data_IF_807602121082
#
_entry.id   IF_807602121082
#
_cell.length_a   1.000
_cell.length_b   1.000
_cell.length_c   1.000
_cell.angle_alpha   90.00
_cell.angle_beta   90.00
_cell.angle_gamma   90.00
#
_symmetry.space_group_name_H-M   'P 1'
#
loop_
_entity.id
_entity.type
_entity.pdbx_description
1 polymer ?
#
# COMPACT_ATOMS: atom_id res chain seq x y z
N UNK A 1 -42.79 -4.08 13.79
CA UNK A 1 -43.56 -2.31 13.73
C UNK A 1 -44.01 -2.43 12.25
N UNK A 2 -44.93 -2.29 12.09
CA UNK A 2 -45.06 -1.36 10.75
C UNK A 2 -45.34 -0.02 10.43
N UNK A 3 -44.32 0.62 10.20
CA UNK A 3 -44.63 1.77 9.55
C UNK A 3 -44.88 2.45 8.20
N UNK A 4 -46.53 2.93 7.91
CA UNK A 4 -46.92 3.03 7.17
C UNK A 4 -46.66 4.88 6.67
N UNK A 5 -46.48 4.85 5.43
CA UNK A 5 -46.04 6.47 5.35
C UNK A 5 -46.82 6.18 3.89
N UNK A 6 -48.22 6.93 3.71
CA UNK A 6 -49.15 7.32 2.31
C UNK A 6 -48.76 8.47 2.23
N UNK A 7 -47.83 9.25 1.34
CA UNK A 7 -47.46 10.37 0.41
C UNK A 7 -47.14 9.91 -1.13
N UNK A 8 -48.10 10.53 -1.67
CA UNK A 8 -48.71 10.66 -3.38
C UNK A 8 -47.70 11.43 -4.05
N UNK A 9 -47.29 10.71 -5.28
CA UNK A 9 -47.01 11.75 -6.42
C UNK A 9 -46.04 12.47 -7.01
N UNK A 10 -45.01 11.76 -8.01
CA UNK A 10 -43.95 12.18 -9.06
C UNK A 10 -42.99 13.69 -8.58
N UNK A 11 -41.85 12.87 -8.72
CA UNK A 11 -40.92 14.15 -9.64
C UNK A 11 -39.69 12.95 -9.25
N UNK A 12 -39.01 13.52 -10.39
CA UNK A 12 -37.57 12.67 -11.23
C UNK A 12 -37.07 11.68 -9.99
N UNK A 13 -36.88 10.93 -10.31
CA UNK A 13 -35.67 9.59 -9.37
C UNK A 13 -34.06 10.45 -10.43
N UNK A 14 -33.43 11.39 -9.81
CA UNK A 14 -32.38 11.82 -10.32
C UNK A 14 -30.97 10.59 -9.41
N UNK A 15 -31.20 9.58 -10.73
CA UNK A 15 -30.05 8.43 -10.52
C UNK A 15 -28.61 8.59 -9.61
N UNK A 16 -28.77 9.24 -8.39
CA UNK A 16 -28.01 9.87 -7.49
C UNK A 16 -27.08 8.22 -7.31
N UNK A 17 -26.13 7.92 -7.87
CA UNK A 17 -25.06 6.50 -7.71
C UNK A 17 -24.82 7.33 -6.23
N UNK A 18 -25.60 6.30 -5.15
CA UNK A 18 -24.69 6.31 -3.88
C UNK A 18 -23.78 4.75 -3.86
N UNK A 19 -22.37 5.91 -3.34
CA UNK A 19 -21.44 5.05 -3.41
C UNK A 19 -21.99 3.75 -2.10
N UNK A 20 -22.27 3.00 -2.17
CA UNK A 20 -22.59 1.91 -1.92
C UNK A 20 -21.70 1.84 -0.51
N UNK A 21 -21.29 0.53 0.43
CA UNK A 21 -20.86 0.56 1.35
C UNK A 21 -19.01 0.27 1.44
N UNK A 22 -18.75 0.91 2.23
CA UNK A 22 -17.04 0.46 2.29
C UNK A 22 -16.38 -0.50 2.53
N UNK A 23 -15.39 -0.75 1.63
CA UNK A 23 -15.36 -1.71 1.17
C UNK A 23 -14.89 -3.01 2.25
N UNK A 24 -15.17 -4.33 1.97
CA UNK A 24 -14.86 -5.29 2.99
C UNK A 24 -13.13 -5.99 3.26
N UNK A 25 -12.74 -5.47 1.50
CA UNK A 25 -11.23 -6.13 1.24
C UNK A 25 -10.65 -4.89 0.64
N UNK A 26 -9.34 -4.34 0.85
CA UNK A 26 -8.42 -3.93 0.13
C UNK A 26 -7.35 -4.61 -0.25
N UNK A 27 -7.10 -4.76 -1.57
CA UNK A 27 -6.22 -5.30 -2.35
C UNK A 27 -5.52 -4.60 -3.41
N UNK A 28 -3.96 -4.75 -2.72
CA UNK A 28 -2.97 -3.98 -3.24
C UNK A 28 -2.29 -5.47 -4.15
N UNK A 29 -2.73 -5.11 -5.02
CA UNK A 29 -1.78 -5.66 -6.19
C UNK A 29 -0.30 -5.64 -7.10
N UNK A 30 0.50 -6.01 -7.18
CA UNK A 30 1.97 -6.13 -7.99
C UNK A 30 2.21 -4.70 -6.95
N UNK A 31 2.91 -4.32 -5.72
CA UNK A 31 3.52 -2.80 -5.79
C UNK A 31 4.71 -3.11 -5.99
N UNK A 32 5.75 -4.03 -5.48
CA UNK A 32 6.77 -4.27 -6.57
C UNK A 32 6.86 -3.59 -7.89
N UNK A 33 5.79 -4.31 -8.89
CA UNK A 33 6.15 -3.80 -10.09
C UNK A 33 6.05 -2.13 -10.84
N UNK A 34 5.90 -1.36 -9.33
CA UNK A 34 5.70 0.04 -9.11
C UNK A 34 7.16 0.45 -9.41
N UNK A 35 7.39 0.02 -8.42
CA UNK A 35 9.19 0.03 -7.80
C UNK A 35 10.54 -0.09 -8.83
N UNK A 36 10.07 -1.33 -9.74
CA UNK A 36 10.73 -1.88 -10.72
C UNK A 36 10.77 -1.23 -11.77
N UNK A 37 10.11 -0.11 -11.95
CA UNK A 37 9.94 0.43 -13.54
C UNK A 37 11.09 1.18 -13.65
N UNK A 38 11.63 1.39 -15.42
CA UNK A 38 13.19 1.71 -15.32
C UNK A 38 12.71 3.06 -15.25
N UNK A 39 12.22 3.88 -14.69
CA UNK A 39 12.60 5.45 -14.31
C UNK A 39 13.14 5.84 -13.43
N UNK A 40 14.67 5.89 -13.83
CA UNK A 40 15.63 6.14 -13.81
C UNK A 40 15.87 7.40 -12.30
N UNK A 41 14.74 7.93 -13.03
CA UNK A 41 14.52 9.58 -12.11
C UNK A 41 14.19 9.31 -10.57
N UNK A 42 13.22 8.60 -10.34
CA UNK A 42 12.77 7.81 -8.82
C UNK A 42 13.67 7.34 -7.98
N UNK A 43 14.55 7.90 -7.13
CA UNK A 43 14.67 7.31 -6.13
C UNK A 43 14.25 6.56 -4.97
N UNK A 44 13.65 5.81 -5.09
CA UNK A 44 12.79 4.51 -4.35
C UNK A 44 13.82 3.96 -3.52
N UNK A 45 12.85 3.92 -1.96
CA UNK A 45 13.90 3.13 -1.12
C UNK A 45 13.11 2.05 -0.38
N UNK A 46 13.47 1.45 0.39
CA UNK A 46 12.83 0.19 1.08
C UNK A 46 11.61 0.91 2.22
N UNK A 47 11.51 2.55 3.17
CA UNK A 47 10.85 3.22 3.33
C UNK A 47 9.69 3.41 2.05
N UNK A 48 10.38 4.04 0.73
CA UNK A 48 9.28 4.06 -0.37
C UNK A 48 7.76 3.40 -0.22
N UNK A 49 8.29 1.60 -0.31
CA UNK A 49 7.58 0.30 0.03
C UNK A 49 7.08 0.50 1.07
N UNK A 50 7.56 0.80 2.21
CA UNK A 50 6.76 0.68 3.39
C UNK A 50 5.74 1.95 3.59
N UNK A 51 5.80 2.77 2.87
CA UNK A 51 5.13 3.66 3.00
C UNK A 51 3.69 3.41 2.44
N UNK A 52 4.09 3.19 1.17
CA UNK A 52 3.12 3.25 -0.09
C UNK A 52 1.66 1.41 0.60
N UNK A 53 2.40 0.61 1.62
CA UNK A 53 1.80 -0.37 2.23
C UNK A 53 1.21 0.20 3.49
N UNK A 54 1.52 0.85 4.20
CA UNK A 54 1.27 1.63 5.13
C UNK A 54 0.32 2.74 5.08
N UNK A 55 -0.07 3.48 3.23
CA UNK A 55 -0.81 4.28 3.25
C UNK A 55 -2.25 3.36 2.89
N UNK A 56 -1.94 2.33 2.86
CA UNK A 56 -3.46 1.45 2.26
C UNK A 56 -3.85 0.67 3.52
N UNK A 57 -3.54 0.04 4.37
CA UNK A 57 -3.67 0.41 5.74
C UNK A 57 -4.24 1.35 6.40
N UNK A 58 -3.84 2.39 6.87
CA UNK A 58 -4.31 3.75 6.77
C UNK A 58 -5.87 3.34 6.10
N UNK A 59 -6.16 3.82 4.55
CA UNK A 59 -7.25 3.34 4.13
C UNK A 59 -8.05 2.76 4.78
N UNK A 60 -7.57 1.09 4.74
CA UNK A 60 -8.43 0.41 5.13
C UNK A 60 -8.98 0.80 6.76
N UNK A 61 -8.02 1.40 7.96
CA UNK A 61 -8.71 2.18 9.06
C UNK A 61 -9.56 3.06 8.86
N UNK A 62 -9.41 3.86 7.65
CA UNK A 62 -10.72 4.65 7.19
C UNK A 62 -11.88 4.37 7.39
N UNK A 63 -11.98 3.18 5.97
CA UNK A 63 -13.12 2.85 5.88
C UNK A 63 -13.57 2.13 7.22
N UNK A 64 -12.94 0.89 8.23
CA UNK A 64 -13.39 0.49 9.28
C UNK A 64 -14.25 1.66 10.41
N UNK A 65 -13.53 2.81 10.36
CA UNK A 65 -13.91 4.40 11.49
C UNK A 65 -15.49 3.99 10.37
N UNK A 66 -15.31 4.78 9.13
CA UNK A 66 -16.73 4.81 8.23
C UNK A 66 -18.22 4.23 8.54
N UNK A 67 -17.63 2.33 8.36
CA UNK A 67 -18.52 1.26 9.00
C UNK A 67 -18.71 1.00 10.07
N UNK A 68 -20.06 1.10 10.39
CA UNK A 68 -20.36 0.25 11.58
C UNK A 68 -20.62 -1.42 11.62
N UNK A 69 -20.05 -1.80 10.14
CA UNK A 69 -20.63 -3.48 10.23
C UNK A 69 -19.33 -3.91 11.56
N UNK A 70 -20.10 -5.25 11.79
CA UNK A 70 -19.65 -6.24 12.71
C UNK A 70 -18.31 -6.67 12.73
N UNK A 71 -17.73 -6.74 11.14
CA UNK A 71 -16.27 -6.91 10.73
C UNK A 71 -15.46 -5.43 10.09
N UNK A 72 -14.13 -5.40 10.38
CA UNK A 72 -13.46 -4.71 9.94
C UNK A 72 -12.72 -5.02 8.31
N UNK A 73 -12.62 -4.26 7.76
CA UNK A 73 -11.64 -4.69 6.34
C UNK A 73 -10.76 -5.18 6.41
N UNK A 74 -10.42 -6.04 5.33
CA UNK A 74 -8.97 -6.42 5.62
C UNK A 74 -8.14 -5.89 4.55
N UNK A 75 -6.35 -6.30 4.78
CA UNK A 75 -5.91 -5.29 3.62
C UNK A 75 -4.98 -7.05 3.65
N UNK A 76 -5.10 -7.10 1.93
CA UNK A 76 -3.87 -8.19 1.12
C UNK A 76 -3.15 -7.52 0.46
N UNK A 77 -1.87 -8.09 0.09
CA UNK A 77 -0.66 -7.90 -0.40
C UNK A 77 -0.56 -9.03 -1.22
N UNK A 78 -0.42 -8.63 -1.78
CA UNK A 78 -0.13 -9.88 -3.68
C UNK A 78 1.39 -9.24 -4.31
N UNK A 79 2.24 -9.73 -4.32
CA UNK A 79 3.25 -9.06 -4.99
C UNK A 79 4.00 -10.76 -5.20
N UNK A 80 4.35 -10.99 -6.93
CA UNK A 80 4.92 -11.98 -7.29
C UNK A 80 6.40 -11.78 -7.73
N UNK A 81 6.90 -10.53 -7.25
CA UNK A 81 8.35 -9.65 -7.76
C UNK A 81 8.94 -9.50 -6.50
N UNK A 82 8.67 -9.57 -5.28
CA UNK A 82 9.15 -9.58 -3.81
C UNK A 82 10.65 -9.95 -3.73
N UNK A 83 10.74 -10.89 -4.66
CA UNK A 83 12.32 -11.75 -3.78
C UNK A 83 13.03 -10.81 -5.61
N UNK A 84 12.85 -10.32 -6.11
CA UNK A 84 13.75 -9.57 -7.13
C UNK A 84 13.49 -8.03 -6.35
N UNK A 85 12.87 -7.43 -5.77
CA UNK A 85 12.84 -6.26 -5.14
C UNK A 85 13.72 -6.03 -4.25
N UNK A 86 14.79 -5.09 -4.58
CA UNK A 86 15.83 -4.54 -3.86
C UNK A 86 16.34 -2.84 -4.11
N UNK A 87 16.15 -2.53 -2.68
CA UNK A 87 15.95 -0.99 -2.80
C UNK A 87 16.94 -0.95 -1.30
N UNK A 88 17.41 0.33 -1.65
CA UNK A 88 18.18 0.95 -0.52
C UNK A 88 17.75 1.19 0.50
N UNK A 89 18.05 1.14 1.57
CA UNK A 89 18.23 1.97 3.01
C UNK A 89 18.19 3.49 3.26
N UNK A 90 17.41 4.12 3.29
CA UNK A 90 17.69 5.70 3.56
C UNK A 90 19.10 5.81 3.82
N UNK A 91 20.00 6.73 3.28
CA UNK A 91 21.14 6.89 3.65
C UNK A 91 21.05 8.25 4.92
N UNK A 92 22.04 7.95 5.65
CA UNK A 92 22.60 9.19 6.47
C UNK A 92 23.35 10.38 5.68
N UNK A 93 22.97 11.48 5.63
CA UNK A 93 23.95 12.17 4.72
C UNK A 93 25.31 12.27 5.33
N UNK A 94 26.27 11.94 4.64
CA UNK A 94 27.37 11.35 4.77
C UNK A 94 28.02 12.77 5.02
N UNK A 95 28.08 13.34 6.26
CA UNK A 95 29.32 14.19 6.70
C UNK A 95 30.45 14.03 6.31
N UNK A 96 31.00 14.45 4.98
CA UNK A 96 32.51 14.62 4.91
C UNK A 96 32.54 15.99 3.91
N UNK A 97 32.85 16.93 4.67
CA UNK A 97 33.53 18.35 3.93
C UNK A 97 34.88 18.02 4.03
N UNK A 98 35.69 17.61 2.65
CA UNK A 98 36.67 17.89 2.81
C UNK A 98 37.86 16.58 1.98
N UNK A 99 37.18 15.61 1.38
CA UNK A 99 37.99 14.42 0.89
C UNK A 99 37.35 13.85 -0.43
N UNK A 100 37.89 14.49 -1.48
CA UNK A 100 37.81 13.91 -2.74
C UNK A 100 37.55 12.56 -3.09
N UNK A 101 38.83 11.94 -2.63
CA UNK A 101 38.94 10.66 -3.16
C UNK A 101 38.01 9.78 -2.35
N UNK A 102 36.48 10.06 -1.31
CA UNK A 102 36.07 9.25 -1.14
C UNK A 102 34.71 9.25 -1.20
N UNK A 103 34.48 10.55 -2.50
CA UNK A 103 32.77 10.13 -3.11
C UNK A 103 32.47 8.74 -3.74
N UNK A 104 33.19 7.64 -4.13
CA UNK A 104 33.12 6.89 -4.83
C UNK A 104 32.13 5.16 -4.06
N UNK A 105 32.78 5.30 -2.21
CA UNK A 105 32.35 4.49 -1.16
C UNK A 105 30.38 4.65 -0.85
N UNK A 106 29.90 5.96 -1.90
CA UNK A 106 28.82 6.01 -1.12
C UNK A 106 27.53 5.52 -1.64
N UNK A 107 27.58 4.94 -2.76
CA UNK A 107 26.42 4.23 -3.42
C UNK A 107 25.61 3.15 -2.48
N UNK A 108 24.36 3.77 -1.83
CA UNK A 108 23.61 2.52 -1.20
C UNK A 108 23.04 1.68 -1.33
N UNK A 109 23.60 0.93 -0.76
CA UNK A 109 23.51 -0.59 -1.22
C UNK A 109 21.96 -1.22 -1.09
N UNK A 110 21.49 -2.11 -2.01
CA UNK A 110 20.47 -2.00 -2.11
C UNK A 110 20.02 -3.63 -1.45
N UNK A 111 18.84 -3.48 -0.60
CA UNK A 111 18.81 -4.62 0.40
C UNK A 111 17.43 -5.51 -0.17
N UNK A 112 17.47 -6.97 0.01
CA UNK A 112 15.94 -7.08 -0.69
C UNK A 112 14.73 -6.81 0.42
N UNK A 113 13.91 -6.63 -0.04
CA UNK A 113 12.37 -5.58 0.79
C UNK A 113 11.62 -7.04 1.14
N UNK A 114 11.90 -8.92 0.60
CA UNK A 114 11.26 -9.46 1.62
C UNK A 114 11.67 -9.52 3.03
N UNK A 115 12.58 -9.40 3.52
CA UNK A 115 13.22 -9.16 4.59
C UNK A 115 13.18 -8.25 5.73
N UNK A 116 12.24 -7.58 5.44
CA UNK A 116 11.26 -6.33 5.78
C UNK A 116 9.76 -6.93 5.91
N UNK A 117 9.26 -7.66 5.02
CA UNK A 117 8.34 -8.35 4.29
C UNK A 117 7.56 -8.74 6.13
N UNK A 118 8.69 -10.29 6.07
CA UNK A 118 8.29 -10.96 7.29
C UNK A 118 8.69 -9.94 8.70
N UNK A 119 9.25 -9.32 8.80
CA UNK A 119 9.19 -8.26 9.85
C UNK A 119 7.65 -7.41 10.28
N UNK A 120 7.19 -7.26 9.18
CA UNK A 120 6.00 -6.37 9.10
C UNK A 120 4.93 -6.29 8.96
N UNK A 121 4.31 -7.78 8.35
CA UNK A 121 3.38 -8.04 8.14
C UNK A 121 2.66 -9.61 9.14
N UNK A 122 1.74 -9.16 9.28
CA UNK A 122 1.49 -10.48 10.79
C UNK A 122 0.52 -11.94 10.04
N UNK A 123 1.10 -11.78 8.50
CA UNK A 123 0.80 -13.05 7.44
C UNK A 123 1.30 -12.99 6.60
N UNK A 124 2.30 -13.66 6.22
CA UNK A 124 2.83 -14.36 4.65
C UNK A 124 2.57 -15.63 4.09
N UNK A 125 3.01 -15.58 2.97
CA UNK A 125 2.60 -16.84 2.28
C UNK A 125 2.97 -16.92 0.84
N UNK A 126 3.54 -17.99 0.70
CA UNK A 126 3.92 -18.09 -0.51
C UNK A 126 2.82 -19.01 -1.34
N UNK A 127 2.56 -18.83 -2.81
CA UNK A 127 1.63 -19.88 -3.46
C UNK A 127 2.75 -20.34 -4.76
N UNK A 128 2.48 -21.43 -5.10
CA UNK A 128 3.20 -21.64 -6.01
C UNK A 128 1.91 -22.05 -7.12
N UNK A 129 1.70 -21.74 -8.49
CA UNK A 129 1.05 -22.83 -9.43
C UNK A 129 1.44 -23.85 -9.90
N UNK A 130 0.78 -24.90 -10.24
CA UNK A 130 1.06 -25.85 -10.65
C UNK A 130 0.31 -26.12 -12.58
#
# INVERSE_FOLDING_TARGET
>A
LRCHSDATTTDGVDPKAIVDPAPCLLVLYEPSAYFLQENVLDHHTISSYLLLVTHARALVQFFASMNSSLSPPSLVVFDSKLEQLKLPILRLPSKVVFDPQQAQDDIPRPESVILFVEKYFDMVGTFQCQ
#
